data_IF_141072383290
#
_entry.id   IF_141072383290
#
_cell.length_a   1.000
_cell.length_b   1.000
_cell.length_c   1.000
_cell.angle_alpha   90.00
_cell.angle_beta   90.00
_cell.angle_gamma   90.00
#
_symmetry.space_group_name_H-M   'P 1'
#
loop_
_entity.id
_entity.type
_entity.pdbx_description
1 polymer ?
#
# COMPACT_ATOMS: atom_id res chain seq x y z
N UNK A 1 30.93 -26.94 16.08
CA UNK A 1 30.10 -27.06 14.91
C UNK A 1 28.59 -26.78 15.14
N UNK A 2 27.59 -27.66 15.91
CA UNK A 2 26.27 -27.60 15.95
C UNK A 2 25.76 -26.61 16.21
N UNK A 3 26.72 -25.36 16.99
CA UNK A 3 25.76 -24.13 17.28
C UNK A 3 26.02 -22.89 16.27
N UNK A 4 26.95 -23.49 15.90
CA UNK A 4 27.50 -22.82 14.26
C UNK A 4 26.26 -22.66 13.25
N UNK A 5 26.04 -23.99 12.89
CA UNK A 5 25.04 -24.25 11.92
C UNK A 5 23.47 -23.77 12.05
N UNK A 6 23.29 -24.21 13.89
CA UNK A 6 22.16 -23.56 14.07
C UNK A 6 21.79 -21.88 14.19
N UNK A 7 22.66 -21.23 14.23
CA UNK A 7 22.89 -19.63 13.90
C UNK A 7 22.76 -19.58 12.47
N UNK A 8 23.28 -20.10 11.29
CA UNK A 8 23.46 -20.51 10.31
C UNK A 8 21.80 -20.86 9.53
N UNK A 9 20.92 -21.13 9.62
CA UNK A 9 19.78 -21.74 9.94
C UNK A 9 18.56 -20.99 10.55
N UNK A 10 19.12 -20.07 11.74
CA UNK A 10 17.89 -19.32 12.51
C UNK A 10 18.43 -17.79 11.60
N UNK A 11 19.05 -17.30 10.93
CA UNK A 11 19.68 -16.32 9.70
C UNK A 11 18.82 -16.53 8.70
N UNK A 12 18.65 -17.19 8.14
CA UNK A 12 18.11 -17.55 6.83
C UNK A 12 16.67 -18.01 7.04
N UNK A 13 15.90 -18.26 8.73
CA UNK A 13 14.68 -18.51 9.22
C UNK A 13 14.32 -16.81 9.29
N UNK A 14 14.90 -15.97 9.52
CA UNK A 14 14.20 -14.67 9.77
C UNK A 14 14.86 -14.17 8.66
N UNK A 15 15.42 -13.87 7.81
CA UNK A 15 15.57 -13.32 6.42
C UNK A 15 14.12 -13.62 5.33
N UNK A 16 13.65 -15.43 5.37
CA UNK A 16 12.46 -15.53 5.35
C UNK A 16 11.68 -14.77 5.39
N UNK A 17 11.31 -14.19 7.08
CA UNK A 17 10.43 -13.97 7.73
C UNK A 17 10.10 -12.62 7.08
N UNK A 18 11.70 -11.80 7.19
CA UNK A 18 11.53 -10.64 7.06
C UNK A 18 10.85 -10.02 5.03
N UNK A 19 11.60 -11.12 4.46
CA UNK A 19 11.08 -11.02 3.00
C UNK A 19 9.00 -10.98 2.63
N UNK A 20 8.69 -12.50 3.75
CA UNK A 20 7.13 -12.07 3.81
C UNK A 20 6.50 -10.75 4.33
N UNK A 21 6.91 -10.69 5.70
CA UNK A 21 6.59 -8.95 6.12
C UNK A 21 6.72 -8.17 4.91
N UNK A 22 7.87 -7.69 4.61
CA UNK A 22 7.80 -6.64 3.30
C UNK A 22 6.78 -6.84 2.36
N UNK A 23 6.77 -8.48 1.61
CA UNK A 23 5.44 -8.41 0.94
C UNK A 23 4.10 -8.14 1.38
N UNK A 24 3.62 -8.42 2.60
CA UNK A 24 2.40 -8.47 2.95
C UNK A 24 2.17 -6.77 3.36
N UNK A 25 2.95 -6.14 3.86
CA UNK A 25 3.41 -4.80 4.05
C UNK A 25 2.62 -3.91 2.43
N UNK A 26 3.54 -4.67 1.38
CA UNK A 26 3.78 -3.98 0.35
C UNK A 26 2.23 -4.05 -0.58
N UNK A 27 1.80 -5.30 0.08
CA UNK A 27 0.46 -5.50 -1.10
C UNK A 27 -0.95 -4.82 0.44
N UNK A 28 -0.74 -4.13 1.41
CA UNK A 28 -1.78 -3.26 1.74
C UNK A 28 -1.25 -2.28 1.80
N UNK A 29 -0.55 -1.73 1.39
CA UNK A 29 -0.07 -0.56 0.76
C UNK A 29 -1.08 -0.64 -0.88
N UNK A 30 -1.26 -1.26 -1.80
CA UNK A 30 -1.70 -1.34 -2.76
C UNK A 30 -3.00 -1.43 -2.72
N UNK A 31 -3.29 -2.45 -1.60
CA UNK A 31 -4.70 -2.29 -1.32
C UNK A 31 -5.59 -0.93 -0.95
N UNK A 32 -4.91 -0.55 -0.22
CA UNK A 32 -5.12 1.16 0.34
C UNK A 32 -5.09 2.05 -0.96
N UNK A 33 -4.24 2.05 -1.60
CA UNK A 33 -4.12 2.68 -2.83
C UNK A 33 -5.32 2.17 -3.89
N UNK A 34 -5.60 1.01 -4.63
CA UNK A 34 -6.61 0.34 -4.84
C UNK A 34 -8.10 0.80 -4.71
N UNK A 35 -8.10 1.57 -2.79
CA UNK A 35 -9.67 1.79 -2.61
C UNK A 35 -9.63 2.82 -2.83
N UNK A 36 -8.49 3.79 -2.51
CA UNK A 36 -8.43 5.25 -2.91
C UNK A 36 -8.57 5.85 -4.33
N UNK A 37 -8.14 5.08 -5.02
CA UNK A 37 -8.80 5.29 -6.84
C UNK A 37 -10.00 4.80 -6.97
N UNK A 38 -10.69 4.15 -6.35
CA UNK A 38 -11.98 3.70 -6.13
C UNK A 38 -12.89 4.47 -5.95
N UNK A 39 -12.70 4.87 -4.57
CA UNK A 39 -13.24 6.33 -4.03
C UNK A 39 -13.67 7.25 -4.87
N UNK A 40 -12.58 7.63 -5.80
CA UNK A 40 -12.25 8.78 -6.17
C UNK A 40 -12.77 8.64 -7.23
N UNK A 41 -13.36 7.33 -8.00
CA UNK A 41 -14.18 7.04 -9.35
C UNK A 41 -15.62 7.50 -9.01
N UNK A 42 -15.98 6.54 -7.64
CA UNK A 42 -17.37 7.08 -6.86
C UNK A 42 -18.14 8.59 -6.76
N UNK A 43 -16.52 9.30 -6.49
CA UNK A 43 -17.03 10.43 -5.95
C UNK A 43 -17.30 11.63 -7.49
N UNK A 44 -16.28 10.80 -8.98
CA UNK A 44 -16.48 11.30 -10.00
C UNK A 44 -18.13 10.89 -10.72
N UNK A 45 -18.36 9.69 -10.47
CA UNK A 45 -19.53 9.24 -10.60
C UNK A 45 -20.44 9.68 -9.97
N UNK A 46 -20.25 10.96 -8.93
CA UNK A 46 -21.56 10.82 -7.60
C UNK A 46 -22.10 9.84 -7.14
N UNK A 47 -21.66 8.81 -7.36
CA UNK A 47 -22.23 7.63 -6.14
C UNK A 47 -21.11 7.47 -4.99
N UNK A 48 -20.56 8.34 -4.66
CA UNK A 48 -20.20 8.38 -3.84
C UNK A 48 -20.43 8.65 -2.36
N UNK A 49 -20.99 7.80 -1.48
CA UNK A 49 -21.77 8.23 -0.31
C UNK A 49 -20.79 8.82 0.92
N UNK A 50 -19.63 9.54 0.84
CA UNK A 50 -18.82 9.99 1.83
C UNK A 50 -19.07 11.59 1.72
N UNK A 51 -19.11 12.27 2.71
CA UNK A 51 -19.71 13.81 2.99
C UNK A 51 -18.34 14.55 2.59
N UNK A 52 -18.71 15.81 1.93
CA UNK A 52 -17.74 16.96 1.44
C UNK A 52 -16.56 16.83 1.78
N UNK A 53 -16.30 17.11 3.09
CA UNK A 53 -15.05 16.79 3.94
C UNK A 53 -13.93 15.62 2.94
N UNK A 54 -14.73 14.96 3.75
CA UNK A 54 -14.13 13.47 3.44
C UNK A 54 -13.11 13.19 1.90
N UNK A 55 -14.19 13.53 0.91
CA UNK A 55 -14.49 13.68 -0.65
C UNK A 55 -13.30 14.70 -1.06
N UNK A 56 -12.78 15.47 -0.22
CA UNK A 56 -11.82 16.42 -0.51
C UNK A 56 -10.75 15.97 0.15
N UNK A 57 -10.34 15.41 0.71
CA UNK A 57 -9.46 14.44 1.60
C UNK A 57 -9.03 13.76 0.70
N UNK A 58 -9.80 12.22 0.58
CA UNK A 58 -9.51 11.54 -0.74
C UNK A 58 -9.20 12.15 -1.99
N UNK A 59 -9.54 12.77 -2.51
CA UNK A 59 -8.82 13.83 -3.68
C UNK A 59 -7.62 14.42 -3.17
N UNK A 60 -6.92 15.00 -2.15
CA UNK A 60 -6.04 15.39 -1.93
C UNK A 60 -4.89 14.39 -1.37
N UNK A 61 -5.63 13.27 -1.30
CA UNK A 61 -4.20 12.25 -0.78
C UNK A 61 -4.28 11.59 -2.54
N UNK A 62 -5.09 11.65 -2.96
CA UNK A 62 -4.30 11.17 -4.58
C UNK A 62 -3.56 12.35 -5.31
N UNK A 63 -3.65 13.28 -5.07
CA UNK A 63 -3.15 14.66 -5.65
C UNK A 63 -1.70 14.04 -4.94
N UNK A 64 -2.08 14.16 -3.56
CA UNK A 64 -0.18 13.60 -3.07
C UNK A 64 0.60 12.48 -3.68
N UNK A 65 -0.28 11.31 -3.51
CA UNK A 65 0.10 10.18 -4.29
C UNK A 65 0.90 10.17 -5.93
N UNK A 66 -0.01 10.81 -6.49
CA UNK A 66 0.41 10.99 -8.09
C UNK A 66 2.02 12.21 -7.93
N UNK A 67 1.79 13.36 -7.17
CA UNK A 67 3.10 14.22 -6.78
C UNK A 67 4.50 13.42 -6.48
N UNK A 68 4.33 12.24 -5.93
CA UNK A 68 5.48 11.72 -4.83
C UNK A 68 5.52 9.97 -6.11
N UNK A 69 5.08 10.53 -7.32
CA UNK A 69 4.85 9.08 -8.18
C UNK A 69 4.49 7.67 -7.91
N UNK A 70 3.85 7.64 -6.81
CA UNK A 70 3.19 6.44 -6.23
C UNK A 70 2.06 5.85 -7.47
N UNK A 71 1.32 6.91 -7.68
CA UNK A 71 0.11 6.24 -9.05
C UNK A 71 0.63 7.60 -10.09
N UNK A 72 0.39 6.50 -11.36
CA UNK A 72 0.76 7.05 -12.46
C UNK A 72 -0.37 7.25 -13.43
N UNK A 73 -0.94 8.87 -13.72
CA UNK A 73 -1.47 9.14 -14.69
C UNK A 73 -1.34 8.93 -16.13
N UNK A 74 -1.84 7.81 -17.24
CA UNK A 74 -1.92 7.81 -18.12
C UNK A 74 -2.77 9.02 -19.04
N UNK A 75 -2.24 10.10 -19.81
CA UNK A 75 -2.56 10.99 -20.38
C UNK A 75 -3.86 10.03 -21.82
#
# INVERSE_FOLDING_TARGET
>A
MKTIINKIKAYFKQRKLRKELRRQTINRVVENYEALINELRLIQENKSKLYRSQREFVQLRIKHLISKGHIQVNK
#
